data_IF_824905097151
#
_entry.id   IF_824905097151
#
_cell.length_a   1.000
_cell.length_b   1.000
_cell.length_c   1.000
_cell.angle_alpha   90.00
_cell.angle_beta   90.00
_cell.angle_gamma   90.00
#
_symmetry.space_group_name_H-M   'P 1'
#
loop_
_entity.id
_entity.type
_entity.pdbx_description
1 polymer ?
#
# COMPACT_ATOMS: atom_id res chain seq x y z
N UNK A 1 9.07 12.71 6.54
CA UNK A 1 8.65 11.73 5.80
C UNK A 1 8.99 10.03 6.68
N UNK A 2 10.03 9.66 6.72
CA UNK A 2 9.81 8.12 7.62
C UNK A 2 9.23 7.83 9.18
N UNK A 3 10.36 8.71 9.84
CA UNK A 3 9.77 8.99 11.09
C UNK A 3 9.12 9.33 11.77
N UNK A 4 7.70 10.20 10.87
CA UNK A 4 6.81 11.00 11.32
C UNK A 4 5.85 9.54 11.14
N UNK A 5 5.90 9.10 9.77
CA UNK A 5 5.10 7.84 9.35
C UNK A 5 5.13 6.68 10.23
N UNK A 6 6.53 6.12 10.93
CA UNK A 6 6.38 4.94 11.67
C UNK A 6 5.57 5.67 13.38
N UNK A 7 6.36 6.97 13.34
CA UNK A 7 5.49 7.40 14.96
C UNK A 7 3.73 7.77 14.73
N UNK A 8 2.99 8.35 13.77
CA UNK A 8 1.83 7.63 13.51
C UNK A 8 1.19 6.86 13.42
N UNK A 9 1.80 5.32 12.96
CA UNK A 9 1.58 4.09 13.39
C UNK A 9 1.17 3.36 14.44
N UNK A 10 2.56 3.79 15.21
CA UNK A 10 2.39 3.58 16.70
C UNK A 10 1.83 4.43 17.33
N UNK A 11 1.44 5.34 17.12
CA UNK A 11 0.41 6.26 18.30
C UNK A 11 -1.32 5.82 17.76
N UNK A 12 -1.73 5.16 16.53
CA UNK A 12 -2.85 4.46 16.21
C UNK A 12 -3.20 2.81 16.65
N UNK A 13 -1.70 2.90 16.99
CA UNK A 13 -2.04 1.31 17.02
C UNK A 13 -1.47 0.91 18.67
N UNK A 14 -1.33 2.16 19.54
CA UNK A 14 -1.63 2.36 21.49
C UNK A 14 -3.03 2.47 21.44
N UNK A 15 -3.76 2.93 20.65
CA UNK A 15 -5.51 3.15 20.83
C UNK A 15 -5.96 1.76 21.45
N UNK A 16 -6.01 0.56 20.18
CA UNK A 16 -6.26 -0.41 20.72
C UNK A 16 -7.19 -0.87 20.04
N UNK A 17 -8.16 -0.13 19.04
CA UNK A 17 -9.49 -0.52 18.57
C UNK A 17 -8.83 0.18 16.69
N UNK A 18 -7.55 0.31 16.27
CA UNK A 18 -7.37 0.12 15.06
C UNK A 18 -8.24 -0.74 14.08
N UNK A 19 -7.97 -0.69 12.97
CA UNK A 19 -8.43 -1.74 12.36
C UNK A 19 -7.04 -1.22 10.73
N UNK A 20 -7.12 -1.87 9.68
CA UNK A 20 -6.49 -2.15 8.81
C UNK A 20 -6.81 -0.88 7.76
N UNK A 21 -7.77 -0.13 7.76
CA UNK A 21 -8.53 0.84 7.28
C UNK A 21 -7.78 2.28 8.22
N UNK A 22 -8.00 1.93 9.31
CA UNK A 22 -7.01 2.98 10.24
C UNK A 22 -5.91 3.54 10.45
N UNK A 23 -5.08 2.92 9.64
CA UNK A 23 -3.89 3.53 8.87
C UNK A 23 -3.45 3.69 7.13
N UNK A 24 -4.61 3.75 6.78
CA UNK A 24 -4.63 4.49 5.68
C UNK A 24 -4.51 5.94 4.95
N UNK A 25 -4.92 6.74 5.80
CA UNK A 25 -4.06 8.25 6.24
C UNK A 25 -2.96 8.18 5.87
N UNK A 26 -2.04 7.91 7.05
CA UNK A 26 -0.79 7.80 7.49
C UNK A 26 -0.20 7.72 6.01
N UNK A 27 -0.13 5.98 5.55
CA UNK A 27 0.16 5.65 3.80
C UNK A 27 0.06 6.64 2.91
N UNK A 28 -1.06 6.97 3.02
CA UNK A 28 -1.63 8.21 1.99
C UNK A 28 -0.54 9.67 1.85
N UNK A 29 -0.24 9.84 3.14
CA UNK A 29 0.59 10.96 3.57
C UNK A 29 1.77 10.45 2.85
N UNK A 30 2.64 9.18 3.45
CA UNK A 30 3.74 9.30 3.28
C UNK A 30 4.27 9.33 1.58
N UNK A 31 3.02 8.53 0.43
CA UNK A 31 3.08 9.06 -0.91
C UNK A 31 3.18 10.21 -1.14
N UNK A 32 2.05 10.99 -0.43
CA UNK A 32 1.80 12.45 -1.18
C UNK A 32 3.15 13.13 -0.66
N UNK A 33 3.78 12.73 0.51
CA UNK A 33 5.31 13.93 0.77
C UNK A 33 5.92 13.43 -0.29
N UNK A 34 6.24 11.73 -0.17
CA UNK A 34 6.98 11.50 -1.07
C UNK A 34 7.09 11.54 -2.98
N UNK A 35 5.95 11.96 -3.05
CA UNK A 35 5.62 12.71 -4.84
C UNK A 35 6.04 13.70 -4.72
N UNK A 36 6.05 14.95 -3.73
CA UNK A 36 6.20 15.96 -3.71
C UNK A 36 7.50 16.72 -3.75
N UNK A 37 8.10 15.64 -3.08
CA UNK A 37 9.58 15.62 -2.68
C UNK A 37 10.35 15.43 -4.31
N UNK A 38 9.52 14.74 -4.92
CA UNK A 38 10.27 13.97 -6.41
C UNK A 38 9.57 14.99 -7.61
N UNK A 39 8.65 15.94 -7.35
CA UNK A 39 8.45 16.99 -8.45
C UNK A 39 7.13 16.17 -8.94
N UNK A 40 6.93 15.54 -9.12
CA UNK A 40 5.54 14.27 -9.20
C UNK A 40 4.32 14.98 -8.68
N UNK A 41 3.94 16.14 -9.21
CA UNK A 41 2.18 16.74 -8.46
C UNK A 41 0.91 16.69 -9.13
N UNK A 42 1.59 16.26 -10.50
CA UNK A 42 -0.04 15.33 -10.57
C UNK A 42 -0.55 13.93 -10.44
N UNK A 43 0.51 13.20 -9.23
CA UNK A 43 -0.32 12.36 -8.88
C UNK A 43 -1.21 12.18 -7.78
N UNK A 44 -2.36 11.46 -7.94
CA UNK A 44 -3.66 11.38 -7.13
C UNK A 44 -3.34 10.03 -6.80
N UNK A 45 -3.82 9.87 -5.33
CA UNK A 45 -3.92 8.32 -4.51
C UNK A 45 -5.70 8.85 -3.96
N UNK A 46 -6.09 7.83 -4.37
CA UNK A 46 -7.62 7.08 -4.13
C UNK A 46 -7.33 6.02 -3.27
N UNK A 47 -7.97 5.96 -1.81
CA UNK A 47 -7.91 5.18 -0.97
C UNK A 47 -9.81 4.81 -1.08
N UNK A 48 -9.74 3.28 -1.14
CA UNK A 48 -11.02 2.31 -1.08
C UNK A 48 -11.93 2.59 -2.42
N UNK A 49 -11.01 2.56 -3.29
CA UNK A 49 -11.51 3.04 -5.03
C UNK A 49 -12.75 2.37 -5.04
N UNK A 50 -13.30 2.60 -5.94
CA UNK A 50 -14.32 1.75 -6.80
C UNK A 50 -14.34 0.48 -7.18
N UNK A 51 -15.35 -0.06 -6.69
CA UNK A 51 -14.87 -1.64 -7.87
C UNK A 51 -13.96 -1.92 -9.35
N UNK A 52 -12.63 -2.17 -9.45
CA UNK A 52 -12.07 -3.00 -10.89
C UNK A 52 -12.54 -4.19 -11.35
N UNK A 53 -12.54 -4.12 -12.31
CA UNK A 53 -12.45 -5.99 -12.96
C UNK A 53 -11.72 -6.78 -12.13
N UNK A 54 -10.81 -6.22 -11.72
CA UNK A 54 -9.97 -7.65 -10.91
C UNK A 54 -10.14 -7.64 -9.57
N UNK A 55 -11.03 -6.63 -9.00
CA UNK A 55 -11.58 -6.40 -7.27
C UNK A 55 -11.54 -5.20 -7.23
N UNK A 56 -11.27 -5.21 -5.82
CA UNK A 56 -11.32 -3.87 -4.67
C UNK A 56 -9.45 -3.55 -4.15
N UNK A 57 -8.44 -3.44 -5.12
CA UNK A 57 -7.35 -3.01 -4.54
C UNK A 57 -7.77 -2.05 -3.42
N UNK A 58 -7.22 -1.22 -2.10
CA UNK A 58 -7.04 -0.68 -1.31
C UNK A 58 -6.65 0.65 -1.78
N UNK A 59 -5.44 0.95 -2.24
CA UNK A 59 -5.52 2.43 -2.84
C UNK A 59 -5.27 1.75 -4.80
N UNK A 60 -5.80 3.07 -5.21
CA UNK A 60 -5.58 3.41 -6.49
C UNK A 60 -4.62 5.09 -6.52
N UNK A 61 -3.39 4.75 -7.42
CA UNK A 61 -2.44 5.49 -7.81
C UNK A 61 -2.39 5.87 -9.35
N UNK A 62 -2.88 7.24 -9.50
CA UNK A 62 -3.41 7.79 -11.12
C UNK A 62 -3.16 9.15 -11.32
N UNK A 63 -2.82 9.61 -12.29
CA UNK A 63 -2.59 10.81 -13.47
C UNK A 63 -3.72 12.14 -12.76
N UNK A 64 -4.60 11.41 -12.34
CA UNK A 64 -5.74 12.13 -12.37
C UNK A 64 -6.57 12.15 -13.38
N UNK A 65 -6.27 11.57 -14.92
CA UNK A 65 -6.64 11.06 -16.20
C UNK A 65 -7.17 9.71 -15.79
N UNK A 66 -6.69 9.41 -17.17
CA UNK A 66 -6.85 7.72 -17.53
C UNK A 66 -5.90 6.69 -17.68
N UNK A 67 -4.59 7.61 -17.20
CA UNK A 67 -3.63 6.42 -16.68
C UNK A 67 -3.08 6.27 -15.37
N UNK A 68 -3.46 5.08 -14.93
CA UNK A 68 -3.19 4.55 -13.78
C UNK A 68 -1.59 4.13 -13.79
N UNK A 69 -1.02 4.49 -12.71
CA UNK A 69 0.21 4.29 -11.96
C UNK A 69 0.41 3.24 -11.90
N UNK A 70 -0.54 2.54 -10.73
CA UNK A 70 -0.43 1.26 -9.87
C UNK A 70 -1.64 1.26 -9.24
N UNK A 71 -1.34 0.43 -8.29
CA UNK A 71 -2.17 -0.34 -6.87
C UNK A 71 -1.47 -0.80 -5.83
N UNK A 72 -1.73 -0.09 -4.58
CA UNK A 72 -1.54 -1.23 -3.25
C UNK A 72 -2.56 -1.90 -2.87
N UNK A 73 -2.78 -2.90 -2.30
CA UNK A 73 -2.76 -3.92 -1.32
C UNK A 73 -1.94 -3.76 -0.07
N UNK A 74 -3.35 -3.46 1.17
CA UNK A 74 -2.72 -3.35 2.47
C UNK A 74 -3.32 -4.43 3.46
N UNK A 75 -2.30 -4.63 4.25
CA UNK A 75 -3.11 -5.71 5.38
C UNK A 75 -3.02 -5.03 6.61
N UNK A 76 -3.26 -5.79 7.59
CA UNK A 76 -3.09 -5.06 9.36
C UNK A 76 -1.66 -5.25 9.54
N UNK A 77 -1.50 -4.18 10.39
CA UNK A 77 0.13 -4.23 10.84
C UNK A 77 0.51 -5.44 11.48
N UNK A 78 -0.40 -6.62 11.99
CA UNK A 78 0.04 -7.41 13.05
C UNK A 78 0.11 -8.50 11.76
N UNK A 79 0.16 -8.66 10.78
CA UNK A 79 0.14 -9.33 10.04
C UNK A 79 1.83 -9.55 9.37
N UNK A 80 2.58 -9.78 10.34
CA UNK A 80 4.29 -10.00 9.74
C UNK A 80 4.63 -11.41 8.78
N UNK A 81 3.17 -12.47 8.30
CA UNK A 81 4.18 -12.61 7.29
C UNK A 81 3.27 -12.63 6.13
N UNK A 82 3.87 -12.10 5.63
CA UNK A 82 3.40 -11.61 4.04
C UNK A 82 3.39 -12.82 2.69
N UNK A 83 4.40 -13.40 2.88
CA UNK A 83 4.32 -14.70 2.03
C UNK A 83 3.05 -15.67 2.05
N UNK A 84 2.37 -15.84 3.19
CA UNK A 84 1.21 -16.42 3.23
C UNK A 84 0.16 -15.79 2.63
N UNK A 85 0.01 -14.32 2.38
CA UNK A 85 -0.70 -13.50 1.82
C UNK A 85 -0.22 -13.19 0.49
N UNK A 86 1.00 -13.61 -0.16
CA UNK A 86 1.12 -13.60 -1.61
C UNK A 86 0.55 -14.69 -2.55
N UNK A 87 0.53 -16.15 -1.25
CA UNK A 87 -0.16 -17.17 -1.85
C UNK A 87 -2.03 -17.40 -2.03
N UNK A 88 -2.73 -16.12 -1.56
CA UNK A 88 -4.39 -16.28 -1.48
C UNK A 88 -4.40 -15.84 -3.27
N UNK A 89 -5.80 -16.27 -3.35
CA UNK A 89 -6.36 -16.24 -4.26
C UNK A 89 -6.65 -15.08 -4.92
N UNK A 90 -6.77 -14.18 -4.31
CA UNK A 90 -6.71 -12.75 -4.30
C UNK A 90 -5.93 -11.99 -4.62
N UNK A 91 -4.61 -12.02 -3.61
CA UNK A 91 -3.22 -11.46 -4.25
C UNK A 91 -2.85 -11.99 -5.10
N UNK A 92 -3.03 -13.25 -5.74
CA UNK A 92 -2.43 -14.10 -7.19
C UNK A 92 -3.07 -13.24 -8.30
N UNK A 93 -4.85 -12.76 -8.42
CA UNK A 93 -5.55 -12.04 -9.44
C UNK A 93 -4.76 -10.90 -9.40
N UNK A 94 -4.88 -10.61 -8.70
CA UNK A 94 -4.10 -8.81 -8.67
C UNK A 94 -2.61 -8.56 -9.35
N UNK A 95 -1.86 -9.34 -8.58
CA UNK A 95 -0.87 -10.00 -8.91
C UNK A 95 -0.56 -9.99 -10.91
N UNK A 96 -1.58 -11.24 -11.67
CA UNK A 96 -1.86 -11.07 -13.15
C UNK A 96 -2.18 -10.21 -13.40
N UNK A 97 -3.43 -9.36 -12.75
CA UNK A 97 -4.29 -8.30 -13.53
C UNK A 97 -3.54 -7.21 -13.80
N UNK A 98 -3.06 -6.46 -12.24
CA UNK A 98 -2.27 -5.20 -12.22
C UNK A 98 -0.53 -4.90 -12.75
N UNK A 99 -0.46 -4.16 -13.57
CA UNK A 99 1.24 -4.06 -13.77
C UNK A 99 1.98 -3.50 -13.05
N UNK A 100 1.42 -3.19 -12.08
CA UNK A 100 1.92 -2.24 -11.16
C UNK A 100 1.40 -2.85 -9.65
N UNK A 101 1.61 -3.09 -8.80
CA UNK A 101 1.17 -4.04 -7.22
C UNK A 101 2.29 -3.60 -6.32
N UNK A 102 1.72 -2.65 -5.48
CA UNK A 102 2.75 -3.24 -3.84
C UNK A 102 1.85 -3.35 -2.77
N UNK A 103 2.18 -4.76 -2.48
CA UNK A 103 1.55 -5.55 -0.91
C UNK A 103 2.60 -4.91 0.00
N UNK A 104 1.64 -4.48 1.28
CA UNK A 104 2.48 -3.78 2.58
C UNK A 104 1.35 -4.36 3.60
N UNK A 105 2.23 -4.56 4.88
CA UNK A 105 1.69 -4.88 6.10
C UNK A 105 1.95 -3.36 6.93
N UNK A 106 2.14 -1.59 6.23
CA UNK A 106 2.77 -1.13 7.36
C UNK A 106 4.28 -0.77 7.49
N UNK A 107 4.86 -1.72 7.53
CA UNK A 107 6.14 -2.07 7.21
C UNK A 107 7.30 -3.03 6.75
N UNK A 108 7.04 -4.07 5.72
CA UNK A 108 7.24 -4.57 4.46
C UNK A 108 6.64 -3.87 3.41
N UNK A 109 6.72 -3.62 2.88
CA UNK A 109 6.76 -3.15 0.96
C UNK A 109 7.28 -4.40 0.04
N UNK A 110 6.40 -4.84 -0.62
CA UNK A 110 6.83 -5.78 -1.91
C UNK A 110 6.01 -4.93 -2.92
N UNK A 111 7.02 -4.74 -3.86
CA UNK A 111 6.59 -4.38 -5.39
C UNK A 111 6.90 -5.56 -5.94
N UNK A 112 5.54 -5.57 -6.92
CA UNK A 112 5.49 -6.67 -8.09
C UNK A 112 5.51 -5.72 -9.14
N UNK A 113 5.97 -6.28 -10.36
CA UNK A 113 5.68 -5.66 -11.76
C UNK A 113 5.17 -6.99 -12.76
N UNK A 114 4.16 -7.21 -13.29
CA UNK A 114 3.73 -7.79 -14.05
C UNK A 114 3.33 -9.13 -13.57
N UNK A 115 3.14 -9.36 -12.04
CA UNK A 115 3.37 -10.56 -11.48
C UNK A 115 4.91 -11.12 -10.46
N UNK A 116 5.53 -10.14 -11.51
CA UNK A 116 7.10 -10.39 -10.53
C UNK A 116 7.14 -9.79 -9.73
N UNK A 117 7.88 -10.32 -8.72
CA UNK A 117 8.23 -9.37 -7.77
C UNK A 117 9.60 -8.69 -7.96
N UNK A 118 10.18 -7.88 -7.81
CA UNK A 118 10.75 -6.39 -8.49
C UNK A 118 12.10 -6.24 -7.14
N UNK A 119 11.42 -5.85 -5.91
CA UNK A 119 12.03 -5.77 -4.86
C UNK A 119 11.08 -5.85 -3.72
N UNK A 120 11.63 -5.82 -2.48
CA UNK A 120 10.96 -5.78 -1.29
C UNK A 120 11.90 -4.73 0.06
N UNK A 121 11.36 -4.47 0.75
CA UNK A 121 12.54 -3.67 1.77
C UNK A 121 11.08 -3.89 3.43
N UNK A 122 11.92 -3.70 4.37
CA UNK A 122 11.67 -4.21 5.76
C UNK A 122 11.93 -2.46 6.13
N UNK A 123 10.99 -1.61 6.29
CA UNK A 123 11.37 -0.55 7.15
C UNK A 123 11.23 -0.14 8.87
N UNK A 124 10.56 -1.22 9.38
CA UNK A 124 10.78 -1.30 10.88
C UNK A 124 10.10 -2.82 10.93
N UNK A 125 9.81 -3.50 12.26
CA UNK A 125 9.69 -4.22 12.96
C UNK A 125 7.81 -4.35 13.74
N UNK A 126 6.74 -4.40 13.41
CA UNK A 126 5.71 -4.79 14.74
C UNK A 126 6.41 -5.01 15.85
N UNK A 127 5.82 -4.72 17.27
CA UNK A 127 6.14 -4.66 18.42
C UNK A 127 6.37 -6.09 18.87
#
# INVERSE_FOLDING_TARGET
>A
MLGLYLKEIFEIANRGDAREESYYSILEGLLREYTESVGKRNIHITTLPKKTEAGNPDFRIWDGKQHIVGYIEAKAPIIENLDQIETTEQLKRYRHTFPNLILTNFFEFRLYRNGTLIDKVLIARPY
#
